data_IF_806099835160
#
_entry.id   IF_806099835160
#
_cell.length_a   1.000
_cell.length_b   1.000
_cell.length_c   1.000
_cell.angle_alpha   90.00
_cell.angle_beta   90.00
_cell.angle_gamma   90.00
#
_symmetry.space_group_name_H-M   'P 1'
#
loop_
_entity.id
_entity.type
_entity.pdbx_description
1 polymer ?
#
# COMPACT_ATOMS: atom_id res chain seq x y z
N UNK A 1 -13.64 -8.74 0.35
CA UNK A 1 -12.86 -8.69 -0.79
C UNK A 1 -11.57 -8.11 -0.97
N UNK A 2 -11.17 -9.02 -2.29
CA UNK A 2 -9.35 -8.40 -2.59
C UNK A 2 -9.54 -8.28 -3.77
N UNK A 3 -8.81 -6.31 -3.96
CA UNK A 3 -8.82 -5.63 -5.01
C UNK A 3 -7.35 -5.98 -6.18
N UNK A 4 -6.67 -6.51 -6.72
CA UNK A 4 -5.74 -6.81 -7.58
C UNK A 4 -5.83 -5.60 -8.97
N UNK A 5 -4.25 -4.85 -9.05
CA UNK A 5 -4.52 -3.76 -9.42
C UNK A 5 -2.96 -4.50 -10.25
N UNK A 6 -2.57 -4.64 -11.85
CA UNK A 6 -1.65 -4.48 -12.18
C UNK A 6 -1.07 -2.91 -12.96
N UNK A 7 0.14 -2.41 -12.66
CA UNK A 7 0.65 -1.18 -12.62
C UNK A 7 2.00 -1.23 -13.52
N UNK A 8 2.37 -0.23 -14.54
CA UNK A 8 3.56 -0.50 -15.23
C UNK A 8 4.49 -0.26 -14.62
N UNK A 9 5.65 -0.74 -14.56
CA UNK A 9 6.69 -0.36 -13.54
C UNK A 9 7.74 1.03 -14.07
N UNK A 10 7.83 1.81 -14.00
CA UNK A 10 8.60 3.02 -13.52
C UNK A 10 9.66 2.84 -13.22
N UNK A 11 11.00 3.18 -13.40
CA UNK A 11 12.22 3.44 -12.68
C UNK A 11 12.43 4.57 -11.56
N UNK A 12 12.49 3.96 -10.26
CA UNK A 12 12.36 4.74 -9.13
C UNK A 12 10.39 4.29 -8.68
N UNK A 13 9.92 3.59 -8.92
CA UNK A 13 8.72 3.78 -8.52
C UNK A 13 8.73 3.01 -7.21
N UNK A 14 8.26 3.81 -6.36
CA UNK A 14 8.45 3.21 -4.70
C UNK A 14 6.75 2.60 -4.73
N UNK A 15 7.25 1.80 -2.94
CA UNK A 15 5.66 0.75 -2.45
C UNK A 15 4.39 2.11 -1.97
N UNK A 16 4.67 3.51 -1.79
CA UNK A 16 4.04 4.28 -1.32
C UNK A 16 3.30 4.73 -3.28
N UNK A 17 3.98 5.05 -3.81
CA UNK A 17 3.52 5.54 -5.34
C UNK A 17 2.52 4.30 -5.87
N UNK A 18 3.12 3.28 -6.00
CA UNK A 18 2.28 2.43 -6.42
C UNK A 18 1.15 2.24 -5.83
N UNK A 19 1.13 2.49 -4.56
CA UNK A 19 0.14 2.61 -4.11
C UNK A 19 -1.15 3.36 -4.46
N UNK A 20 -0.85 4.47 -4.73
CA UNK A 20 -1.14 5.74 -4.36
C UNK A 20 -2.07 5.40 -6.03
N UNK A 21 -1.22 4.93 -6.83
CA UNK A 21 -1.49 4.78 -8.30
C UNK A 21 -2.52 3.88 -8.73
N UNK A 22 -2.93 3.11 -7.70
CA UNK A 22 -3.99 2.53 -7.99
C UNK A 22 -5.27 3.32 -7.80
N UNK A 23 -5.44 4.70 -7.26
CA UNK A 23 -6.58 5.62 -6.54
C UNK A 23 -7.37 4.94 -5.61
N UNK A 24 -6.47 3.70 -5.30
CA UNK A 24 -7.85 3.05 -3.63
C UNK A 24 -7.00 2.80 -2.41
N UNK A 25 -5.84 3.81 -2.45
CA UNK A 25 -4.91 3.92 -1.07
C UNK A 25 -5.19 5.31 -1.02
N UNK A 26 -5.51 6.28 0.09
CA UNK A 26 -5.66 7.42 -0.14
C UNK A 26 -4.44 7.47 1.22
N UNK A 27 -3.75 8.83 1.29
CA UNK A 27 -2.91 9.33 1.96
C UNK A 27 -2.64 10.70 2.71
N UNK A 28 -2.73 11.00 3.57
CA UNK A 28 -2.40 12.57 4.49
C UNK A 28 -1.39 13.44 4.01
N UNK A 29 -0.81 14.15 3.82
CA UNK A 29 0.02 15.60 3.63
C UNK A 29 1.63 15.00 4.37
N UNK A 30 1.08 13.91 5.22
CA UNK A 30 2.68 12.97 5.51
C UNK A 30 2.85 11.72 5.02
N UNK A 31 2.21 11.61 3.80
CA UNK A 31 2.53 10.19 3.02
C UNK A 31 2.11 9.20 3.98
N UNK A 32 1.61 9.26 5.22
CA UNK A 32 0.41 7.87 6.12
C UNK A 32 -0.61 7.88 5.10
N UNK A 33 -0.40 6.42 5.26
CA UNK A 33 -1.84 5.46 4.41
C UNK A 33 -3.29 6.06 5.45
N UNK A 34 -4.14 6.57 5.20
CA UNK A 34 -4.91 7.03 5.83
C UNK A 34 -6.46 6.21 5.72
N UNK A 35 -6.62 5.87 4.16
CA UNK A 35 -7.53 4.62 3.96
C UNK A 35 -7.49 3.83 2.75
N UNK A 36 -7.67 2.72 2.79
CA UNK A 36 -7.97 1.55 1.81
C UNK A 36 -9.31 1.01 1.47
N UNK A 37 -9.83 1.01 -0.02
CA UNK A 37 -10.86 0.94 -0.91
C UNK A 37 -11.78 1.47 0.10
N UNK A 38 -11.86 3.26 0.00
CA UNK A 38 -12.14 3.61 0.79
C UNK A 38 -13.07 3.06 2.74
N UNK A 39 -12.19 2.78 3.11
CA UNK A 39 -12.40 2.05 4.13
C UNK A 39 -11.46 3.34 5.04
N UNK A 40 -11.36 4.07 6.21
CA UNK A 40 -10.89 4.65 6.75
C UNK A 40 -9.98 3.68 7.82
N UNK A 41 -8.50 4.65 7.57
CA UNK A 41 -7.83 3.74 8.91
C UNK A 41 -8.03 4.32 10.41
N UNK A 42 -8.77 4.47 10.89
CA UNK A 42 -9.26 4.77 12.40
C UNK A 42 -10.16 3.71 13.57
N UNK A 43 -9.71 3.89 14.50
CA UNK A 43 -10.32 3.05 15.25
C UNK A 43 -9.83 1.59 15.94
N UNK A 44 -10.70 1.06 15.44
CA UNK A 44 -10.52 -0.63 15.45
C UNK A 44 -9.55 -0.81 13.78
N UNK A 45 -9.75 0.11 13.18
CA UNK A 45 -9.02 -0.70 11.98
C UNK A 45 -7.39 -0.23 11.39
N UNK A 46 -7.10 -1.28 11.24
CA UNK A 46 -5.40 -1.44 11.04
C UNK A 46 -5.23 -1.88 9.50
N UNK A 47 -3.93 -2.16 9.01
CA UNK A 47 -3.38 -2.40 8.14
C UNK A 47 -2.28 -3.13 8.43
N UNK A 48 -1.69 -4.03 7.37
CA UNK A 48 -0.67 -5.11 7.01
C UNK A 48 -0.09 -4.87 5.42
N UNK A 49 1.17 -4.34 4.88
CA UNK A 49 2.01 -4.21 4.00
C UNK A 49 2.58 -5.01 4.09
N UNK A 50 2.44 -6.38 2.56
CA UNK A 50 2.81 -7.35 2.09
C UNK A 50 3.71 -7.02 1.20
N UNK A 51 5.59 -7.55 1.30
CA UNK A 51 6.07 -7.40 0.00
C UNK A 51 6.77 -8.81 -0.22
N UNK A 52 6.20 -9.01 -1.82
CA UNK A 52 6.55 -10.32 -2.04
C UNK A 52 6.30 -11.58 -1.13
N UNK A 53 4.83 -10.88 -0.71
CA UNK A 53 4.40 -11.94 0.26
C UNK A 53 5.05 -11.51 2.15
N UNK A 54 5.86 -11.16 2.26
CA UNK A 54 6.63 -10.52 3.62
C UNK A 54 5.74 -9.43 4.42
N UNK A 55 5.30 -9.46 5.22
CA UNK A 55 5.13 -8.62 6.46
C UNK A 55 6.29 -7.34 6.68
N UNK A 56 5.98 -5.67 5.71
CA UNK A 56 6.86 -4.85 6.05
C UNK A 56 6.05 -3.77 6.77
N UNK A 57 7.36 -2.70 7.75
CA UNK A 57 6.80 -1.98 8.05
C UNK A 57 6.55 -0.99 7.36
N UNK A 58 5.52 -0.09 7.73
CA UNK A 58 4.83 1.46 6.67
C UNK A 58 6.04 2.38 6.46
N UNK A 59 7.26 2.22 7.26
CA UNK A 59 8.34 3.39 7.08
C UNK A 59 8.90 3.02 5.75
N UNK A 60 8.65 1.16 5.40
CA UNK A 60 9.15 0.74 3.51
C UNK A 60 8.59 1.33 2.69
N UNK A 61 7.29 2.73 3.07
CA UNK A 61 6.28 3.04 1.73
C UNK A 61 7.57 4.05 0.71
N UNK A 62 8.82 4.40 1.11
CA UNK A 62 9.75 4.92 0.43
C UNK A 62 10.61 4.06 -0.02
N UNK A 63 10.51 2.38 0.03
CA UNK A 63 11.48 1.76 -0.75
C UNK A 63 10.88 1.63 -1.93
N UNK A 64 11.43 1.50 -2.65
CA UNK A 64 11.72 1.37 -4.39
C UNK A 64 11.45 0.10 -5.04
N UNK A 65 10.36 -0.50 -5.48
CA UNK A 65 9.88 -1.99 -6.06
C UNK A 65 10.79 -1.96 -7.32
N UNK A 66 11.25 -3.18 -7.14
CA UNK A 66 11.53 -3.98 -8.55
C UNK A 66 10.37 -4.22 -9.61
N UNK A 67 10.55 -4.81 -10.75
CA UNK A 67 10.24 -5.47 -11.93
C UNK A 67 9.93 -6.66 -10.87
N UNK A 68 8.34 -6.78 -11.31
CA UNK A 68 7.43 -8.26 -11.03
C UNK A 68 7.12 -8.15 -9.16
N UNK A 69 8.03 -7.32 -8.66
CA UNK A 69 7.34 -7.28 -7.07
C UNK A 69 6.18 -7.20 -7.23
N UNK A 70 5.59 -7.53 -5.72
CA UNK A 70 4.03 -7.76 -5.99
C UNK A 70 3.68 -7.00 -4.28
N UNK A 71 2.79 -6.07 -4.24
CA UNK A 71 2.72 -5.42 -3.21
C UNK A 71 0.97 -5.54 -2.74
N UNK A 72 0.92 -5.99 -1.71
CA UNK A 72 -0.40 -6.84 -0.75
C UNK A 72 -0.64 -5.93 0.15
N UNK A 73 -2.03 -4.95 0.29
CA UNK A 73 -2.47 -4.18 1.65
C UNK A 73 -3.57 -5.38 2.39
N UNK A 74 -3.75 -5.39 3.14
CA UNK A 74 -4.62 -5.96 4.15
C UNK A 74 -5.52 -5.52 4.91
N UNK A 75 -6.64 -5.50 5.07
CA UNK A 75 -7.09 -4.50 6.63
C UNK A 75 -7.07 -5.72 7.30
N UNK A 76 -7.52 -5.41 8.52
CA UNK A 76 -7.62 -6.10 9.68
C UNK A 76 -8.97 -5.18 10.99
N UNK A 77 -9.21 -5.95 11.30
CA UNK A 77 -9.89 -5.36 13.01
C UNK A 77 -8.63 -5.07 14.00
N UNK A 78 -9.17 -4.68 14.46
CA UNK A 78 -8.48 -4.85 15.73
C UNK A 78 -9.04 -5.25 17.95
#
# INVERSE_FOLDING_TARGET
MTNSFTIPYRQGLTIGRALASTGSVGFSADDQIVSIGGVPISGNVGYQIKLNGRTVPATLLNYTIQPSDTVTLELYAL
#
